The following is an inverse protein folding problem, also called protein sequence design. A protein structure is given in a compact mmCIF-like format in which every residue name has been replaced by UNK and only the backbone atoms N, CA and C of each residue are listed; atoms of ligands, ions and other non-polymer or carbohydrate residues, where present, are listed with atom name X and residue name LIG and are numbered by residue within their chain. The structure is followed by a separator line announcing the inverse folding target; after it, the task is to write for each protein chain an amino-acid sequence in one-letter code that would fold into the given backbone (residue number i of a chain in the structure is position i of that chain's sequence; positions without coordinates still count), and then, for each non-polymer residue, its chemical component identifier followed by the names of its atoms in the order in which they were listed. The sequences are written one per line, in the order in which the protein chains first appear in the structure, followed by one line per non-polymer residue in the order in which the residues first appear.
data_IF_633719333956
#
_entry.id   IF_633719333956
#
_cell.length_a   1.000
_cell.length_b   1.000
_cell.length_c   1.000
_cell.angle_alpha   90.00
_cell.angle_beta   90.00
_cell.angle_gamma   90.00
#
_symmetry.space_group_name_H-M   'P 1'
#
loop_
_entity.id
_entity.type
_entity.pdbx_description
1 polymer ?
#
# COMPACT_ATOMS: atom_id res chain seq x y z
N UNK A 1 3.73 21.91 -1.40
CA UNK A 1 3.28 20.75 -1.83
C UNK A 1 3.51 19.78 -0.78
N UNK A 2 3.03 18.74 0.13
CA UNK A 2 3.24 17.64 1.36
C UNK A 2 4.29 16.70 -0.22
N UNK A 3 5.17 15.90 0.28
CA UNK A 3 5.59 15.31 -0.53
C UNK A 3 4.69 13.33 0.28
N UNK A 4 4.31 13.02 -0.32
CA UNK A 4 3.93 11.79 0.76
C UNK A 4 5.33 10.46 0.43
N UNK A 5 5.40 9.84 1.68
CA UNK A 5 6.20 9.16 2.06
C UNK A 5 5.94 8.04 2.11
N UNK A 6 6.51 7.28 1.45
CA UNK A 6 5.97 5.88 1.57
C UNK A 6 7.41 4.55 2.60
N UNK A 7 6.80 3.77 3.11
CA UNK A 7 8.05 3.10 4.01
C UNK A 7 7.27 1.81 4.04
N UNK A 8 8.01 0.56 4.01
CA UNK A 8 7.75 -0.80 4.07
C UNK A 8 8.68 -1.81 4.98
N UNK A 9 8.89 -2.88 5.14
CA UNK A 9 9.51 -3.88 5.53
C UNK A 9 10.56 -4.39 4.26
N UNK A 10 11.44 -4.40 4.46
CA UNK A 10 12.12 -5.42 3.13
C UNK A 10 11.92 -6.79 2.82
N UNK A 11 11.77 -7.68 3.99
CA UNK A 11 11.50 -8.54 3.72
C UNK A 11 9.52 -8.60 3.17
N UNK A 12 9.21 -8.04 4.05
CA UNK A 12 7.44 -7.77 3.13
C UNK A 12 7.58 -7.34 1.39
N UNK A 13 8.68 -6.58 1.16
CA UNK A 13 8.94 -6.24 -0.14
C UNK A 13 8.96 -7.82 -1.06
N UNK A 14 10.02 -8.37 -0.55
CA UNK A 14 10.59 -9.07 -1.04
C UNK A 14 9.29 -10.52 -1.53
N UNK A 15 8.39 -10.57 0.19
CA UNK A 15 7.50 -11.48 -0.15
C UNK A 15 6.41 -11.05 -0.87
N UNK A 16 6.13 -9.76 -1.28
CA UNK A 16 5.45 -9.24 -2.22
C UNK A 16 5.73 -9.57 -3.31
N UNK A 17 6.81 -9.27 -4.09
CA UNK A 17 7.11 -9.61 -5.41
C UNK A 17 6.97 -11.05 -5.89
N UNK A 18 7.58 -11.86 -4.87
CA UNK A 18 7.07 -13.30 -4.65
C UNK A 18 6.00 -13.57 -4.95
N UNK A 19 4.71 -13.46 -3.59
CA UNK A 19 3.48 -13.83 -4.24
C UNK A 19 2.70 -12.79 -5.21
N UNK A 20 2.66 -11.70 -5.65
CA UNK A 20 2.00 -11.04 -6.31
C UNK A 20 2.13 -10.56 -7.86
N UNK A 21 4.06 -10.59 -7.72
CA UNK A 21 4.49 -9.90 -8.98
C UNK A 21 5.29 -8.99 -9.32
N UNK A 22 4.72 -7.81 -8.59
CA UNK A 22 4.87 -6.26 -8.40
C UNK A 22 5.31 -5.92 -6.81
N UNK A 23 6.44 -4.63 -7.51
CA UNK A 23 6.95 -3.95 -6.01
C UNK A 23 6.71 -3.10 -5.56
N UNK A 24 6.50 -2.44 -4.09
CA UNK A 24 5.66 -1.17 -3.33
C UNK A 24 6.24 -0.36 -3.93
N UNK A 25 7.43 0.08 -4.85
CA UNK A 25 7.40 1.39 -5.72
C UNK A 25 6.72 1.29 -6.90
N UNK A 26 6.10 0.13 -7.62
CA UNK A 26 5.12 0.25 -8.13
C UNK A 26 3.99 0.73 -8.13
N UNK A 27 3.68 0.16 -6.75
CA UNK A 27 2.30 -0.24 -6.15
C UNK A 27 2.04 1.57 -5.89
N UNK A 28 3.10 1.99 -5.49
CA UNK A 28 2.59 3.33 -4.72
C UNK A 28 2.74 4.75 -5.83
N UNK A 29 2.68 4.28 -7.07
CA UNK A 29 2.13 5.25 -8.25
C UNK A 29 0.14 5.10 -7.91
N UNK A 30 -0.20 4.18 -7.53
CA UNK A 30 -2.27 4.45 -7.38
C UNK A 30 -2.22 5.46 -6.28
N UNK A 31 -1.47 6.10 -5.30
CA UNK A 31 -1.83 7.11 -4.49
C UNK A 31 -1.79 7.99 -5.37
N UNK A 32 -1.31 8.08 -6.44
CA UNK A 32 -1.67 9.57 -7.25
C UNK A 32 -2.45 9.88 -8.03
N UNK A 33 -3.29 8.60 -8.25
CA UNK A 33 -4.28 8.56 -8.60
C UNK A 33 -6.09 9.63 -8.14
N UNK A 34 -6.39 10.47 -8.49
CA UNK A 34 -6.98 11.86 -7.55
C UNK A 34 -8.60 10.81 -7.90
N UNK A 35 -8.80 10.07 -8.52
CA UNK A 35 -10.02 9.07 -8.85
C UNK A 35 -9.94 7.96 -8.15
N UNK A 36 -9.25 7.66 -7.60
CA UNK A 36 -9.11 6.50 -6.86
C UNK A 36 -9.77 6.24 -5.57
N UNK A 37 -10.65 5.01 -5.32
CA UNK A 37 -11.50 4.96 -4.76
C UNK A 37 -10.82 4.00 -3.14
N UNK A 38 -11.04 4.78 -2.09
CA UNK A 38 -10.61 4.43 -0.76
C UNK A 38 -11.79 4.08 -0.08
N UNK A 39 -11.56 2.67 0.65
CA UNK A 39 -12.98 1.96 1.55
C UNK A 39 -12.40 1.43 1.97
N UNK A 40 -12.84 1.12 3.50
CA UNK A 40 -12.57 0.68 4.91
C UNK A 40 -12.69 -0.68 4.73
N UNK A 41 -11.26 -1.01 5.45
CA UNK A 41 -11.19 -2.78 5.40
C UNK A 41 -12.19 -3.40 6.77
N UNK A 42 -13.38 -3.92 5.97
CA UNK A 42 -14.36 -3.94 6.90
C UNK A 42 -13.05 -5.51 7.94
N UNK A 43 -12.55 -6.09 7.86
CA UNK A 43 -12.00 -7.28 8.15
C UNK A 43 -10.68 -6.44 9.50
N UNK A 44 -10.63 -5.40 9.18
CA UNK A 44 -9.37 -4.69 9.57
C UNK A 44 -9.41 -4.74 10.87
N UNK A 45 -8.54 -5.44 11.88
CA UNK A 45 -8.44 -5.89 13.36
C UNK A 45 -7.80 -4.75 14.05
N UNK A 46 -8.65 -4.91 15.10
CA UNK A 46 -8.51 -3.81 16.20
C UNK A 46 -7.11 -2.58 16.55
N UNK A 47 -6.89 -1.72 15.96
CA UNK A 47 -5.89 -0.76 16.17
C UNK A 47 -4.87 -0.29 15.17
N UNK A 48 -4.67 -0.95 13.85
CA UNK A 48 -4.56 -0.41 12.54
C UNK A 48 -5.50 0.08 11.70
N UNK A 49 -5.73 1.04 10.96
CA UNK A 49 -6.52 1.81 10.30
C UNK A 49 -6.14 0.77 8.62
N UNK A 50 -6.87 0.18 7.93
CA UNK A 50 -6.94 0.04 6.74
C UNK A 50 -8.28 0.39 5.74
N UNK A 51 -7.55 0.30 4.32
CA UNK A 51 -8.81 1.16 3.47
C UNK A 51 -8.87 -0.01 1.75
#
# INVERSE_FOLDING_TARGET
MSYLQFEWDPNKAESNIRKHGITFIEAESVFSDECARVIPDPDSSYGEERF
#
